data_IF_536576629622
#
_entry.id   IF_536576629622
#
_cell.length_a   1.000
_cell.length_b   1.000
_cell.length_c   1.000
_cell.angle_alpha   90.00
_cell.angle_beta   90.00
_cell.angle_gamma   90.00
#
_symmetry.space_group_name_H-M   'P 1'
#
loop_
_entity.id
_entity.type
_entity.pdbx_description
1 polymer ?
#
# COMPACT_ATOMS: atom_id res chain seq x y z
N UNK A 1 29.19 -21.56 -5.52
CA UNK A 1 28.68 -21.21 -6.63
C UNK A 1 27.21 -20.15 -6.11
N UNK A 2 27.58 -19.26 -6.42
CA UNK A 2 27.02 -18.07 -5.88
C UNK A 2 25.95 -17.20 -7.31
N UNK A 3 26.71 -17.28 -8.28
CA UNK A 3 25.97 -16.34 -9.34
C UNK A 3 24.93 -17.25 -10.06
N UNK A 4 24.26 -18.39 -9.52
CA UNK A 4 22.91 -18.72 -10.41
C UNK A 4 22.29 -18.60 -9.32
N UNK A 5 22.10 -18.18 -8.27
CA UNK A 5 21.33 -17.85 -7.21
C UNK A 5 20.21 -16.53 -7.54
N UNK A 6 21.64 -15.85 -7.64
CA UNK A 6 20.91 -13.79 -7.93
C UNK A 6 20.27 -14.27 -9.33
N UNK A 7 20.73 -15.27 -10.37
CA UNK A 7 19.53 -15.36 -11.20
C UNK A 7 18.23 -16.17 -11.36
N UNK A 8 18.24 -16.82 -10.55
CA UNK A 8 17.17 -17.64 -9.96
C UNK A 8 16.02 -16.49 -8.98
N UNK A 9 16.61 -16.00 -8.52
CA UNK A 9 15.96 -15.05 -7.80
C UNK A 9 15.41 -14.02 -8.36
N UNK A 10 16.19 -13.11 -9.44
CA UNK A 10 15.61 -12.38 -10.66
C UNK A 10 14.27 -12.77 -10.83
N UNK A 11 14.57 -13.83 -11.31
CA UNK A 11 13.29 -14.58 -12.26
C UNK A 11 12.15 -15.20 -11.72
N UNK A 12 12.06 -15.52 -10.56
CA UNK A 12 11.16 -15.16 -9.50
C UNK A 12 10.74 -14.15 -9.18
N UNK A 13 11.25 -13.39 -8.66
CA UNK A 13 10.82 -11.55 -8.84
C UNK A 13 10.13 -10.79 -10.14
N UNK A 14 10.63 -11.52 -10.69
CA UNK A 14 9.60 -11.24 -12.91
C UNK A 14 8.58 -11.93 -12.67
N UNK A 15 8.32 -13.06 -12.60
CA UNK A 15 7.03 -14.22 -12.18
C UNK A 15 6.35 -13.22 -11.23
N UNK A 16 6.50 -12.89 -10.18
CA UNK A 16 6.07 -12.46 -9.02
C UNK A 16 5.61 -11.15 -9.48
N UNK A 17 6.29 -10.00 -9.71
CA UNK A 17 5.76 -8.90 -10.07
C UNK A 17 5.20 -9.03 -11.08
N UNK A 18 5.19 -9.46 -12.16
CA UNK A 18 4.57 -9.04 -13.42
C UNK A 18 3.38 -10.59 -14.13
N UNK A 19 3.39 -11.55 -13.39
CA UNK A 19 2.04 -12.23 -13.30
C UNK A 19 1.26 -12.70 -12.00
N UNK A 20 2.35 -12.65 -10.90
CA UNK A 20 0.87 -13.25 -9.84
C UNK A 20 0.44 -11.94 -9.46
N UNK A 21 1.27 -10.80 -8.55
CA UNK A 21 0.41 -9.96 -8.32
C UNK A 21 -0.40 -9.32 -9.37
N UNK A 22 -0.47 -9.24 -10.57
CA UNK A 22 -1.57 -8.64 -11.31
C UNK A 22 -2.92 -10.07 -11.24
N UNK A 23 -2.60 -11.19 -11.54
CA UNK A 23 -3.39 -12.27 -11.70
C UNK A 23 -4.61 -12.20 -9.88
N UNK A 24 -3.44 -11.93 -8.82
CA UNK A 24 -3.99 -11.65 -7.10
C UNK A 24 -5.20 -10.66 -7.19
N UNK A 25 -5.00 -9.76 -8.12
CA UNK A 25 -5.89 -8.35 -7.88
C UNK A 25 -7.33 -9.14 -9.00
N UNK A 26 -6.92 -9.46 -10.06
CA UNK A 26 -8.21 -9.84 -11.05
C UNK A 26 -8.46 -11.09 -10.42
N UNK A 27 -8.23 -11.92 -9.44
CA UNK A 27 -8.98 -12.97 -9.16
C UNK A 27 -9.58 -12.46 -7.47
N UNK A 28 -9.15 -11.65 -6.76
CA UNK A 28 -9.64 -10.83 -6.02
C UNK A 28 -11.04 -10.15 -6.45
N UNK A 29 -11.02 -9.15 -7.68
CA UNK A 29 -12.14 -8.55 -8.29
C UNK A 29 -13.32 -9.64 -9.00
N UNK A 30 -12.80 -10.41 -9.40
CA UNK A 30 -13.71 -11.17 -9.44
C UNK A 30 -14.85 -12.43 -8.66
N UNK A 31 -13.70 -13.03 -7.21
CA UNK A 31 -14.71 -13.22 -6.48
C UNK A 31 -15.32 -12.82 -5.68
N UNK A 32 -15.12 -10.97 -5.17
CA UNK A 32 -15.49 -10.21 -4.90
C UNK A 32 -17.28 -10.04 -4.70
N UNK A 33 -17.65 -10.08 -3.73
CA UNK A 33 -19.65 -10.18 -3.09
C UNK A 33 -19.84 -9.44 -3.45
N UNK A 34 -20.19 -8.14 -4.25
CA UNK A 34 -21.10 -7.01 -4.47
C UNK A 34 -22.08 -6.67 -4.00
N UNK A 35 -23.09 -7.79 -4.54
CA UNK A 35 -23.88 -8.70 -4.13
C UNK A 35 -24.56 -8.14 -2.52
N UNK A 36 -23.79 -9.05 -1.83
CA UNK A 36 -23.73 -8.95 -0.12
C UNK A 36 -23.51 -7.36 0.24
N UNK A 37 -22.61 -6.78 -0.68
CA UNK A 37 -22.23 -5.69 0.21
C UNK A 37 -23.28 -4.29 -0.19
N UNK A 38 -24.16 -4.52 -1.58
CA UNK A 38 -24.96 -3.83 -2.17
C UNK A 38 -26.90 -4.12 -0.73
N UNK A 39 -26.61 -5.35 -0.72
CA UNK A 39 -28.03 -5.90 -0.22
C UNK A 39 -28.39 -5.06 0.82
N UNK A 40 -27.04 -5.11 1.85
CA UNK A 40 -27.36 -4.57 3.49
C UNK A 40 -26.36 -3.04 3.61
N UNK A 41 -27.30 -2.10 3.87
CA UNK A 41 -26.87 -0.73 4.28
C UNK A 41 -26.11 -0.49 5.24
N UNK A 42 -25.39 -1.66 5.99
CA UNK A 42 -25.06 -1.44 7.15
C UNK A 42 -23.55 -1.69 6.61
N UNK A 43 -23.32 -3.00 5.93
CA UNK A 43 -22.01 -2.93 5.06
C UNK A 43 -21.56 -2.45 4.16
N UNK A 44 -22.52 -1.12 3.29
CA UNK A 44 -22.04 -0.24 2.63
C UNK A 44 -21.18 0.91 3.72
N UNK A 45 -21.98 1.19 4.76
CA UNK A 45 -21.44 2.44 5.66
C UNK A 45 -20.55 1.95 6.73
N UNK A 46 -20.43 0.38 6.57
CA UNK A 46 -18.77 -0.17 7.26
C UNK A 46 -17.78 0.05 6.24
N UNK A 47 -17.65 0.38 4.67
CA UNK A 47 -16.61 0.48 4.31
C UNK A 47 -15.59 1.73 4.17
N UNK A 48 -16.44 3.32 4.63
CA UNK A 48 -15.83 4.26 4.72
C UNK A 48 -14.77 3.98 6.43
N UNK A 49 -15.64 3.09 7.51
CA UNK A 49 -15.19 3.31 8.66
C UNK A 49 -14.08 2.13 8.69
N UNK A 50 -13.88 0.76 7.93
CA UNK A 50 -12.93 0.37 7.80
C UNK A 50 -11.81 1.04 6.98
N UNK A 51 -11.71 1.53 6.10
CA UNK A 51 -10.83 2.54 5.12
C UNK A 51 -10.37 3.62 6.55
N UNK A 52 -11.12 4.48 7.02
CA UNK A 52 -10.66 5.17 7.83
C UNK A 52 -9.79 4.42 8.86
N UNK A 53 -10.11 3.13 9.41
CA UNK A 53 -9.14 2.30 10.34
C UNK A 53 -8.31 1.50 10.01
N UNK A 54 -7.98 1.51 8.38
CA UNK A 54 -6.57 1.55 7.82
C UNK A 54 -5.58 2.46 7.79
N UNK A 55 -5.98 3.69 7.74
CA UNK A 55 -5.56 4.87 7.59
C UNK A 55 -4.95 5.56 9.15
N UNK A 56 -6.01 4.67 10.11
CA UNK A 56 -5.48 5.09 11.57
C UNK A 56 -4.64 4.38 11.95
N UNK A 57 -4.66 2.58 12.12
CA UNK A 57 -3.96 1.62 12.33
C UNK A 57 -2.82 1.86 11.74
N UNK A 58 -2.38 1.59 10.41
CA UNK A 58 -1.73 1.98 9.21
C UNK A 58 -0.67 2.92 9.22
N UNK A 59 -1.48 4.14 8.54
CA UNK A 59 -1.22 5.23 8.03
C UNK A 59 -0.65 5.87 9.85
N UNK A 60 -1.47 6.21 10.56
CA UNK A 60 -1.38 6.71 11.68
C UNK A 60 0.32 6.46 12.35
N UNK A 61 0.49 5.36 12.55
CA UNK A 61 1.62 4.64 13.24
C UNK A 61 2.92 5.47 12.10
N UNK A 62 2.82 5.36 10.76
CA UNK A 62 3.72 5.69 9.51
C UNK A 62 3.97 7.66 9.57
N UNK A 63 2.75 7.56 9.36
CA UNK A 63 3.09 9.11 10.10
C UNK A 63 3.88 9.69 11.52
N UNK A 64 3.21 9.39 12.67
CA UNK A 64 3.58 9.10 13.80
C UNK A 64 5.41 9.38 13.53
N UNK A 65 5.83 8.23 13.06
CA UNK A 65 7.23 7.58 13.51
C UNK A 65 7.91 8.12 11.95
N UNK A 66 7.47 8.69 11.32
CA UNK A 66 8.19 9.09 10.18
C UNK A 66 9.79 10.13 10.46
N UNK A 67 10.83 9.82 10.01
CA UNK A 67 12.15 10.38 10.00
C UNK A 67 10.92 12.01 10.15
N UNK A 68 11.82 12.88 10.80
CA UNK A 68 11.75 13.82 11.26
C UNK A 68 11.71 14.98 10.44
N UNK A 69 12.89 14.68 9.39
CA UNK A 69 14.10 15.37 8.18
C UNK A 69 12.59 15.35 6.97
N UNK A 70 11.77 14.45 7.06
CA UNK A 70 11.14 14.32 5.93
C UNK A 70 10.07 15.85 5.99
N UNK A 71 9.76 16.23 5.06
CA UNK A 71 8.56 17.39 4.51
C UNK A 71 7.15 17.07 5.30
N UNK A 72 6.44 17.56 5.32
CA UNK A 72 4.98 17.79 5.52
C UNK A 72 4.36 16.88 4.26
N UNK A 73 4.31 16.70 3.36
CA UNK A 73 3.94 16.42 2.32
C UNK A 73 4.51 14.85 2.23
N UNK A 74 5.70 15.13 2.19
CA UNK A 74 5.84 13.36 1.94
C UNK A 74 6.12 12.34 3.12
N UNK A 75 6.01 13.22 4.33
CA UNK A 75 5.37 12.48 5.56
C UNK A 75 3.87 12.00 5.77
N UNK A 76 3.20 12.79 5.07
CA UNK A 76 1.67 12.33 4.66
C UNK A 76 1.23 11.17 3.59
N UNK A 77 1.93 11.90 2.37
CA UNK A 77 2.36 10.95 1.53
C UNK A 77 2.85 8.93 1.96
N UNK A 78 4.12 9.21 2.55
CA UNK A 78 4.34 7.97 2.86
C UNK A 78 3.62 6.89 3.93
N UNK A 79 2.41 7.62 4.15
CA UNK A 79 1.56 7.59 5.18
C UNK A 79 0.29 7.10 4.40
N UNK A 80 0.38 7.71 3.39
CA UNK A 80 -1.29 7.05 2.57
C UNK A 80 -0.60 5.92 1.81
N UNK A 81 0.54 5.68 1.16
CA UNK A 81 1.22 4.48 0.79
C UNK A 81 1.42 3.28 1.98
N UNK A 82 1.53 3.61 2.77
CA UNK A 82 1.84 2.17 3.59
C UNK A 82 0.50 1.94 4.09
N UNK A 83 -0.95 2.93 4.39
CA UNK A 83 -1.87 2.28 4.46
C UNK A 83 -2.79 1.56 3.62
N UNK A 84 -2.11 1.14 2.00
CA UNK A 84 -3.08 0.45 1.14
C UNK A 84 -2.35 -1.09 1.58
N UNK A 85 -3.48 -2.40 1.66
CA UNK A 85 -3.54 -3.16 2.19
C UNK A 85 -4.44 -4.58 2.03
N UNK A 86 -4.37 -4.38 0.42
CA UNK A 86 -5.62 -5.53 -0.26
C UNK A 86 -5.08 -7.05 -0.04
N UNK A 87 -4.17 -7.44 -0.26
CA UNK A 87 -3.38 -8.35 0.11
C UNK A 87 -3.64 -9.29 1.12
N UNK A 88 -2.90 -8.84 2.36
CA UNK A 88 -3.24 -9.35 3.38
C UNK A 88 -4.85 -9.57 3.50
N UNK A 89 -5.52 -8.18 3.72
CA UNK A 89 -7.01 -8.25 3.88
C UNK A 89 -8.12 -9.20 3.59
N UNK A 90 -7.85 -9.20 2.21
CA UNK A 90 -8.53 -10.65 1.58
C UNK A 90 -8.01 -11.88 1.80
N UNK A 91 -6.76 -12.34 2.17
CA UNK A 91 -6.15 -13.45 3.06
C UNK A 91 -6.80 -13.76 4.09
N UNK A 92 -7.05 -12.57 5.21
CA UNK A 92 -7.64 -12.76 6.80
C UNK A 92 -9.21 -12.73 6.34
N UNK A 93 -9.88 -12.26 5.65
CA UNK A 93 -10.92 -12.30 5.37
C UNK A 93 -11.78 -13.68 5.06
N UNK A 94 -11.04 -14.23 3.69
CA UNK A 94 -11.25 -15.34 3.42
C UNK A 94 -11.04 -16.49 4.63
N UNK A 95 -9.99 -16.73 5.06
CA UNK A 95 -9.82 -17.27 6.59
C UNK A 95 -10.87 -17.19 7.30
N UNK A 96 -10.94 -16.43 7.75
CA UNK A 96 -12.20 -15.64 8.82
C UNK A 96 -13.69 -15.94 8.30
N UNK A 97 -13.72 -16.50 6.83
CA UNK A 97 -15.31 -16.85 6.32
C UNK A 97 -14.78 -18.04 6.31
N UNK A 98 -14.46 -18.96 6.20
CA UNK A 98 -14.07 -20.28 6.14
C UNK A 98 -14.34 -20.65 7.95
N UNK A 99 -13.26 -20.13 8.61
CA UNK A 99 -13.82 -20.48 10.09
C UNK A 99 -14.79 -20.14 10.49
N UNK A 100 -16.01 -19.50 9.68
CA UNK A 100 -17.33 -18.85 10.64
C UNK A 100 -16.87 -18.05 11.46
N UNK A 101 -15.76 -17.32 11.45
CA UNK A 101 -15.72 -16.26 12.57
C UNK A 101 -15.97 -14.60 12.17
N UNK A 102 -16.19 -14.82 10.91
CA UNK A 102 -16.25 -13.46 9.82
C UNK A 102 -17.55 -13.68 8.73
N UNK A 103 -18.71 -12.88 8.91
CA UNK A 103 -19.84 -12.99 8.00
C UNK A 103 -19.53 -12.28 6.99
N UNK A 104 -19.83 -12.95 5.79
CA UNK A 104 -19.80 -13.07 4.48
C UNK A 104 -20.28 -11.02 3.65
N UNK A 105 -21.02 -10.45 5.04
CA UNK A 105 -21.52 -9.24 4.12
C UNK A 105 -20.33 -8.22 4.66
N UNK A 106 -19.42 -8.87 5.89
CA UNK A 106 -18.48 -7.67 6.32
C UNK A 106 -17.17 -8.09 6.16
N UNK A 107 -16.97 -10.13 5.59
CA UNK A 107 -15.37 -9.62 4.70
C UNK A 107 -15.80 -9.02 3.02
N UNK A 108 -17.42 -8.52 2.43
CA UNK A 108 -16.99 -8.07 1.46
C UNK A 108 -16.94 -6.31 2.16
N UNK A 109 -17.26 -6.15 3.14
CA UNK A 109 -17.00 -4.17 3.69
C UNK A 109 -15.21 -4.52 3.28
N UNK A 110 -15.49 -5.01 4.37
CA UNK A 110 -13.45 -5.27 4.19
C UNK A 110 -12.45 -4.98 3.26
N UNK A 111 -13.24 -6.02 2.45
CA UNK A 111 -12.32 -6.53 0.81
C UNK A 111 -12.54 -4.67 0.20
N UNK A 112 -13.72 -4.68 0.04
CA UNK A 112 -13.88 -3.40 -1.14
C UNK A 112 -13.38 -1.86 -0.01
N UNK A 113 -13.33 -1.96 0.72
CA UNK A 113 -12.74 -0.45 1.85
C UNK A 113 -10.81 -0.77 1.44
N UNK A 114 -10.70 -2.12 1.08
CA UNK A 114 -9.32 -2.36 0.97
C UNK A 114 -9.07 -2.42 -0.51
N UNK A 115 -9.78 -2.34 -1.59
CA UNK A 115 -9.71 -1.94 -2.79
C UNK A 115 -9.63 -0.62 -3.18
N UNK A 116 -10.63 0.18 -2.45
CA UNK A 116 -10.86 1.73 -2.32
C UNK A 116 -9.38 2.18 -1.80
N UNK A 117 -8.95 1.39 -1.01
CA UNK A 117 -7.64 1.82 -0.19
C UNK A 117 -6.35 1.94 -1.65
N UNK A 118 -5.95 0.68 -2.34
CA UNK A 118 -5.02 0.92 -2.77
C UNK A 118 -5.45 1.48 -4.25
N UNK A 119 -6.65 2.20 -4.35
CA UNK A 119 -6.87 3.02 -5.56
C UNK A 119 -6.77 4.31 -5.01
N UNK A 120 -7.32 5.05 -4.12
CA UNK A 120 -7.72 6.09 -3.38
C UNK A 120 -6.60 6.99 -2.93
N UNK A 121 -5.94 6.02 -2.20
CA UNK A 121 -4.66 6.20 -1.97
C UNK A 121 -3.48 6.86 -1.85
N UNK A 122 -3.09 6.05 -3.10
CA UNK A 122 -1.81 6.18 -3.97
C UNK A 122 -2.02 7.50 -5.24
N UNK A 123 -3.24 7.00 -4.86
CA UNK A 123 -3.59 8.99 -6.08
C UNK A 123 -3.80 9.76 -5.02
N UNK A 124 -4.49 9.68 -3.99
CA UNK A 124 -4.08 11.21 -2.94
C UNK A 124 -2.76 11.36 -2.67
N UNK A 125 -1.86 10.70 -2.42
CA UNK A 125 -0.22 10.46 -2.13
C UNK A 125 0.25 11.22 -2.89
N UNK A 126 0.10 10.94 -4.14
CA UNK A 126 0.98 11.27 -5.25
C UNK A 126 0.39 12.89 -5.69
N UNK A 127 -0.89 13.34 -5.17
CA UNK A 127 -1.33 14.78 -5.12
C UNK A 127 -0.86 15.76 -4.44
N UNK A 128 -1.14 15.21 -3.50
CA UNK A 128 -0.32 15.86 -2.01
C UNK A 128 1.37 16.36 -2.33
N UNK A 129 2.18 15.51 -2.62
CA UNK A 129 3.28 15.47 -3.35
C UNK A 129 3.35 16.70 -4.62
N UNK A 130 2.20 16.51 -5.57
CA UNK A 130 2.44 17.51 -6.23
C UNK A 130 2.31 18.61 -6.17
N UNK A 131 1.60 18.76 -4.94
CA UNK A 131 1.27 20.18 -4.77
C UNK A 131 2.41 20.89 -3.66
N UNK A 132 3.13 20.17 -2.76
CA UNK A 132 4.28 20.24 -1.96
C UNK A 132 5.05 20.74 -3.20
N UNK A 133 5.73 20.20 -4.31
CA UNK A 133 6.44 20.88 -5.23
C UNK A 133 5.97 22.16 -5.85
N UNK A 134 4.75 22.26 -6.50
CA UNK A 134 4.50 23.63 -6.95
C UNK A 134 4.10 25.19 -5.55
N UNK A 135 4.39 24.66 -4.16
CA UNK A 135 4.66 25.21 -3.39
C UNK A 135 5.89 25.60 -2.71
N UNK A 136 6.96 25.24 -3.22
CA UNK A 136 8.24 25.45 -2.83
C UNK A 136 8.76 24.47 -2.12
N UNK A 137 7.78 23.52 -1.18
CA UNK A 137 8.34 23.07 -0.36
C UNK A 137 9.48 22.33 -0.25
N UNK A 138 10.73 22.72 0.88
CA UNK A 138 11.90 21.56 -0.31
C UNK A 138 11.93 20.33 0.32
N UNK A 139 11.56 19.52 -1.24
CA UNK A 139 11.99 18.21 -1.39
C UNK A 139 13.16 17.82 -0.31
N UNK A 140 12.96 16.86 0.49
CA UNK A 140 13.76 16.26 1.45
C UNK A 140 14.74 15.90 0.66
N UNK A 141 16.39 16.64 0.64
CA UNK A 141 17.17 16.23 -0.48
C UNK A 141 18.00 14.96 0.44
N UNK A 142 17.72 14.38 -0.66
CA UNK A 142 18.40 12.77 -1.61
C UNK A 142 19.76 13.24 -1.67
N UNK A 143 20.59 13.53 -0.80
CA UNK A 143 22.12 14.22 -1.05
C UNK A 143 22.23 13.41 -2.08
N UNK A 144 23.26 13.69 -3.17
CA UNK A 144 23.61 13.05 -4.28
C UNK A 144 24.53 12.33 -3.76
N UNK A 145 24.60 10.81 -4.63
CA UNK A 145 25.09 9.74 -4.15
C UNK A 145 26.74 10.02 -3.83
N UNK A 146 27.60 10.05 -2.76
CA UNK A 146 28.46 10.21 -2.41
C UNK A 146 29.10 9.20 -3.36
N UNK A 147 30.03 9.95 -4.35
CA UNK A 147 30.57 9.01 -4.97
C UNK A 147 31.93 8.54 -4.11
N UNK A 148 32.30 7.14 -4.00
CA UNK A 148 33.29 6.64 -3.17
C UNK A 148 34.27 7.11 -4.25
N UNK A 149 35.46 7.77 -4.13
CA UNK A 149 36.62 7.68 -4.50
C UNK A 149 36.93 9.08 -5.04
N UNK A 150 36.61 10.27 -4.77
CA UNK A 150 37.83 11.55 -4.83
C UNK A 150 38.60 12.81 -3.93
N UNK A 151 38.70 11.43 -2.92
CA UNK A 151 39.88 11.95 -2.15
C UNK A 151 41.42 11.16 -1.83
N UNK A 152 42.25 10.85 -3.04
CA UNK A 152 42.77 9.97 -2.65
C UNK A 152 43.79 11.00 -4.11
N UNK A 153 43.98 11.20 -5.10
CA UNK A 153 44.96 11.81 -6.10
C UNK A 153 45.11 13.26 -6.14
N UNK A 154 45.29 14.12 -4.24
CA UNK A 154 46.44 14.73 -5.01
C UNK A 154 47.51 14.58 -3.70
N UNK A 155 48.47 15.49 -4.28
CA UNK A 155 49.82 14.91 -3.45
C UNK A 155 50.51 13.64 -3.29
#
# INVERSE_FOLDING_TARGET
VPGSSEEIVGRVEALGFGFLVPLFYIVTGIEFDLDALLHDTVSLLLVPAFLALFLLVRGGPVYLFAPRDLGRADRLALALFSATCLPLVVALTTIGVDQKLLGTDRAASLVCAAMLSVLLLPALATRVRARAAETGEPATSAGPPERPGEESEAW
#
